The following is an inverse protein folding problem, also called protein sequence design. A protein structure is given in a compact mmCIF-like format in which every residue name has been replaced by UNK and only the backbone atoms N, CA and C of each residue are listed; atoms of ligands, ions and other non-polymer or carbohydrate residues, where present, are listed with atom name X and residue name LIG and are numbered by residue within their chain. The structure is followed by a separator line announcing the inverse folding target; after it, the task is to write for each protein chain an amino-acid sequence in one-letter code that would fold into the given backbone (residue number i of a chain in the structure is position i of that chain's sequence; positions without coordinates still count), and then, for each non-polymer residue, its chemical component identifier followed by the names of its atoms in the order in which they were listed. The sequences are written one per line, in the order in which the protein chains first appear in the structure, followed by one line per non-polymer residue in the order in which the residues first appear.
data_IF_702548835443
#
_entry.id   IF_702548835443
#
_cell.length_a   1.000
_cell.length_b   1.000
_cell.length_c   1.000
_cell.angle_alpha   90.00
_cell.angle_beta   90.00
_cell.angle_gamma   90.00
#
_symmetry.space_group_name_H-M   'P 1'
#
loop_
_entity.id
_entity.type
_entity.pdbx_description
1 polymer ?
#
# COMPACT_ATOMS: atom_id res chain seq x y z
N UNK A 1 14.57 -14.56 -11.06
CA UNK A 1 15.45 -13.99 -10.09
C UNK A 1 14.98 -13.94 -8.85
N UNK A 2 14.57 -14.02 -7.67
CA UNK A 2 13.63 -13.59 -6.57
C UNK A 2 14.72 -12.14 -6.35
N UNK A 3 13.76 -10.65 -6.01
CA UNK A 3 14.25 -9.83 -5.18
C UNK A 3 15.35 -10.19 -3.56
N UNK A 4 16.69 -10.24 -3.42
CA UNK A 4 16.95 -10.51 -2.08
C UNK A 4 17.68 -9.14 -1.84
N UNK A 5 18.26 -9.47 -0.50
CA UNK A 5 19.05 -8.39 0.10
C UNK A 5 19.43 -7.12 -0.51
N UNK A 6 18.17 -6.28 -0.52
CA UNK A 6 17.94 -5.24 -1.03
C UNK A 6 16.89 -4.46 -0.14
N UNK A 7 16.89 -3.19 0.06
CA UNK A 7 16.34 -1.93 1.16
C UNK A 7 15.26 -1.64 -0.34
N UNK A 8 13.78 -1.51 0.66
CA UNK A 8 12.59 -1.51 -0.20
C UNK A 8 11.75 -0.36 0.64
N UNK A 9 11.42 0.50 -0.16
CA UNK A 9 10.33 1.51 0.46
C UNK A 9 8.85 1.41 0.00
N UNK A 10 8.26 1.00 0.60
CA UNK A 10 6.62 0.76 0.32
C UNK A 10 5.89 1.51 0.48
N UNK A 11 5.23 2.38 0.20
CA UNK A 11 4.30 3.57 0.34
C UNK A 11 3.27 2.68 0.16
N UNK A 12 1.78 2.82 1.10
CA UNK A 12 1.28 1.88 1.32
C UNK A 12 -0.25 2.93 1.02
N UNK A 13 -0.99 2.09 0.77
CA UNK A 13 -2.66 3.00 0.65
C UNK A 13 -3.59 2.98 1.76
N UNK A 14 -2.74 1.66 2.51
CA UNK A 14 -3.47 0.73 4.09
C UNK A 14 -2.78 1.42 5.12
N UNK A 15 -2.80 1.27 6.23
CA UNK A 15 -2.21 1.55 7.86
C UNK A 15 -1.93 -0.29 8.08
N UNK A 16 -0.60 -0.51 8.60
CA UNK A 16 -0.14 -1.61 8.94
C UNK A 16 -1.05 -2.32 9.59
N UNK A 17 -1.55 -1.80 10.65
CA UNK A 17 -2.22 -2.28 12.01
C UNK A 17 -3.99 -2.66 11.46
N UNK A 18 -3.99 -2.48 9.80
CA UNK A 18 -5.90 -2.43 9.71
C UNK A 18 -5.65 -4.25 8.94
N UNK A 19 -6.81 -4.12 8.39
CA UNK A 19 -7.00 -5.94 7.93
C UNK A 19 -5.66 -6.34 6.94
N UNK A 20 -5.39 -7.25 6.85
CA UNK A 20 -4.18 -7.96 5.98
C UNK A 20 -4.97 -8.52 4.48
N UNK A 21 -3.88 -7.31 4.00
CA UNK A 21 -4.24 -7.39 2.32
C UNK A 21 -2.87 -7.30 1.59
N UNK A 22 -2.93 -7.43 0.25
CA UNK A 22 -1.85 -7.42 -0.48
C UNK A 22 -1.01 -6.69 -0.29
N UNK A 23 -0.97 -5.46 0.51
CA UNK A 23 0.19 -4.61 0.79
C UNK A 23 1.27 -5.05 1.57
N UNK A 24 0.44 -5.73 2.87
CA UNK A 24 1.00 -6.84 3.92
C UNK A 24 1.80 -8.49 3.32
N UNK A 25 1.17 -8.52 2.45
CA UNK A 25 1.27 -9.87 1.72
C UNK A 25 2.99 -10.06 1.19
N UNK A 26 2.87 -8.85 -0.17
CA UNK A 26 3.90 -8.19 -0.23
C UNK A 26 4.97 -8.00 0.29
N UNK A 27 4.64 -7.20 1.66
CA UNK A 27 5.78 -7.08 2.26
C UNK A 27 6.27 -7.63 3.08
N UNK A 28 5.60 -8.64 3.20
CA UNK A 28 6.31 -10.40 4.55
C UNK A 28 7.14 -10.91 3.66
N UNK A 29 6.45 -10.79 1.94
CA UNK A 29 7.35 -11.67 1.04
C UNK A 29 8.55 -11.78 1.05
N UNK A 30 8.56 -9.84 0.42
CA UNK A 30 9.34 -9.39 0.63
C UNK A 30 10.49 -9.37 1.64
N UNK A 31 10.10 -9.35 2.72
CA UNK A 31 11.13 -9.71 4.26
C UNK A 31 11.85 -10.68 4.35
N UNK A 32 10.72 -11.82 3.87
CA UNK A 32 11.10 -13.75 3.87
C UNK A 32 12.21 -13.55 3.53
N UNK A 33 11.98 -13.25 1.92
CA UNK A 33 13.43 -12.93 0.48
C UNK A 33 14.39 -12.65 0.95
N UNK A 34 14.50 -12.64 2.59
CA UNK A 34 16.00 -11.33 3.16
C UNK A 34 16.22 -10.09 2.71
N UNK A 35 15.33 -9.32 2.34
CA UNK A 35 14.93 -7.60 1.86
C UNK A 35 14.73 -6.83 3.52
N UNK A 36 15.57 -6.05 3.89
CA UNK A 36 15.18 -4.86 4.81
C UNK A 36 13.81 -4.46 4.25
N UNK A 37 12.51 -3.72 4.61
CA UNK A 37 11.58 -2.75 4.32
C UNK A 37 11.41 -2.11 5.19
N UNK A 38 11.10 -0.89 4.72
CA UNK A 38 10.36 0.22 5.15
C UNK A 38 8.94 0.54 4.63
N UNK A 39 8.13 0.06 5.79
CA UNK A 39 6.87 0.03 5.45
C UNK A 39 6.17 1.35 5.36
N UNK A 40 5.58 2.47 4.91
CA UNK A 40 5.26 3.51 5.12
C UNK A 40 3.21 3.60 4.89
N UNK A 41 2.66 4.02 6.28
CA UNK A 41 1.41 3.85 6.33
C UNK A 41 0.93 4.57 5.28
N UNK A 42 -0.47 4.42 5.08
CA UNK A 42 -1.54 5.63 3.98
C UNK A 42 -1.27 7.26 4.72
N UNK A 43 -0.30 7.85 3.82
CA UNK A 43 -0.49 9.59 3.75
C UNK A 43 -1.52 10.10 3.61
N UNK A 44 -2.51 8.84 3.23
CA UNK A 44 -4.31 10.05 3.16
C UNK A 44 -4.35 10.35 1.74
N UNK A 45 -5.73 10.04 0.79
CA UNK A 45 -5.77 10.11 -0.32
C UNK A 45 -6.79 11.38 -0.34
N UNK A 46 -7.54 11.10 1.00
CA UNK A 46 -8.65 12.23 1.34
C UNK A 46 -8.26 13.70 2.19
N UNK A 47 -9.44 14.18 2.39
CA UNK A 47 -9.15 15.09 3.37
C UNK A 47 -9.91 14.25 4.69
N UNK A 48 -9.15 14.79 5.99
CA UNK A 48 -9.70 13.89 6.82
C UNK A 48 -11.30 13.93 7.51
N UNK A 49 -12.19 13.47 7.59
CA UNK A 49 -13.27 13.23 8.53
C UNK A 49 -13.30 13.54 10.07
N UNK A 50 -14.27 13.54 10.60
CA UNK A 50 -14.44 13.78 12.21
C UNK A 50 -14.48 12.06 12.46
N UNK A 51 -14.70 11.61 11.45
CA UNK A 51 -14.72 10.01 11.70
C UNK A 51 -13.47 9.60 11.87
N UNK A 52 -12.10 9.77 11.55
CA UNK A 52 -10.61 9.31 11.27
C UNK A 52 -10.04 10.24 12.93
N UNK A 53 -10.60 10.87 13.83
CA UNK A 53 -10.22 11.20 15.10
C UNK A 53 -9.04 10.20 16.16
N UNK A 54 -9.85 9.28 15.94
CA UNK A 54 -9.28 7.88 16.44
C UNK A 54 -8.05 7.61 15.86
N UNK A 55 -7.77 7.31 14.63
CA UNK A 55 -6.75 7.35 13.87
C UNK A 55 -5.93 8.43 14.04
N UNK A 56 -6.29 9.86 14.32
CA UNK A 56 -5.39 10.88 14.55
C UNK A 56 -5.04 10.78 15.18
N UNK A 57 -5.28 10.38 16.79
CA UNK A 57 -5.42 10.19 17.96
C UNK A 57 -4.01 9.37 18.30
N UNK A 58 -4.51 7.94 17.92
CA UNK A 58 -3.19 6.35 17.25
C UNK A 58 -2.20 7.24 17.09
N UNK A 59 -2.33 7.94 16.04
CA UNK A 59 -0.98 8.19 15.33
C UNK A 59 0.20 9.19 16.18
N UNK A 60 -0.85 10.63 16.69
CA UNK A 60 0.31 11.41 17.29
C UNK A 60 0.61 10.67 18.75
N UNK A 61 0.00 9.43 19.47
CA UNK A 61 0.63 8.59 20.68
C UNK A 61 1.54 7.50 20.37
N UNK A 62 1.79 7.64 18.76
CA UNK A 62 2.85 6.61 18.63
C UNK A 62 3.98 7.59 18.25
N UNK A 63 3.25 8.95 17.92
CA UNK A 63 4.51 9.75 17.65
C UNK A 63 5.16 10.08 19.24
N UNK A 64 4.47 10.53 20.38
CA UNK A 64 4.83 10.77 21.14
C UNK A 64 5.61 9.05 21.60
N UNK A 65 5.33 8.20 21.91
CA UNK A 65 5.88 7.09 22.37
C UNK A 65 7.04 6.59 21.74
N UNK A 66 7.09 6.23 20.56
CA UNK A 66 8.16 5.65 19.70
C UNK A 66 9.37 6.56 18.91
N UNK A 67 9.71 6.77 18.14
CA UNK A 67 10.50 7.05 17.06
C UNK A 67 10.23 8.14 16.38
N UNK A 68 9.20 9.11 16.66
CA UNK A 68 8.48 9.84 15.88
C UNK A 68 7.96 9.26 14.37
N UNK A 69 7.17 8.33 14.72
CA UNK A 69 6.16 7.32 14.26
C UNK A 69 6.58 6.60 13.62
N UNK A 70 8.47 5.76 13.40
CA UNK A 70 8.72 4.72 13.32
C UNK A 70 8.50 3.46 14.62
N UNK A 71 8.42 2.56 14.12
CA UNK A 71 8.20 1.46 14.83
C UNK A 71 8.74 -0.11 14.35
N UNK A 72 9.63 -0.72 14.92
CA UNK A 72 10.19 -1.69 14.38
C UNK A 72 9.25 -3.01 14.83
N UNK A 73 8.84 -3.58 13.56
CA UNK A 73 8.56 -4.77 13.79
C UNK A 73 8.72 -5.90 13.93
N UNK A 74 10.05 -6.26 13.02
CA UNK A 74 10.43 -7.19 13.01
C UNK A 74 12.23 -6.44 12.51
N UNK A 75 13.39 -7.57 12.82
CA UNK A 75 14.95 -7.06 12.45
C UNK A 75 14.81 -6.58 11.24
N UNK A 76 14.10 -7.20 9.91
CA UNK A 76 13.97 -6.69 8.85
C UNK A 76 12.83 -5.54 8.22
N UNK A 77 12.04 -5.36 9.37
CA UNK A 77 10.48 -4.59 8.85
C UNK A 77 10.61 -3.32 9.82
N UNK A 78 10.35 -2.08 9.47
CA UNK A 78 9.99 -1.39 9.85
C UNK A 78 8.99 -0.37 9.85
N UNK A 79 7.78 -0.38 10.43
CA UNK A 79 6.40 0.73 9.76
C UNK A 79 6.90 2.14 10.11
N UNK A 80 6.58 2.90 9.02
CA UNK A 80 6.40 4.88 9.53
C UNK A 80 4.54 4.84 9.55
N UNK A 81 4.56 5.44 10.44
CA UNK A 81 2.77 5.77 10.56
C UNK A 81 3.27 7.66 10.80
N UNK A 82 3.51 8.40 9.43
CA UNK A 82 3.64 9.52 9.22
C UNK A 82 2.45 10.76 9.97
N UNK A 83 2.32 11.59 10.62
CA UNK A 83 1.57 12.42 11.13
C UNK A 83 1.87 13.70 9.84
N UNK A 84 0.65 13.78 9.69
CA UNK A 84 0.48 14.78 8.33
C UNK A 84 -0.29 15.74 8.33
N UNK A 85 -0.23 16.84 8.07
CA UNK A 85 -1.92 17.38 8.15
C UNK A 85 -2.90 17.78 7.09
N UNK A 86 -4.12 17.44 7.42
CA UNK A 86 -5.14 16.72 6.73
C UNK A 86 -5.68 16.78 5.98
N UNK A 87 -5.19 17.94 4.74
CA UNK A 87 -5.80 18.35 3.63
C UNK A 87 -4.54 18.22 2.44
N UNK A 88 -4.67 16.82 2.04
CA UNK A 88 -3.58 16.46 1.01
C UNK A 88 -3.48 16.92 -0.22
N UNK A 89 -4.51 17.65 -0.65
CA UNK A 89 -4.71 18.41 -2.09
C UNK A 89 -4.49 20.05 -1.30
N UNK A 90 -4.64 20.76 -0.19
CA UNK A 90 -4.39 21.92 0.04
C UNK A 90 -2.98 22.51 -0.44
N UNK A 91 -2.16 23.48 -0.96
CA UNK A 91 -1.09 23.94 -1.88
C UNK A 91 0.09 24.02 -0.59
N UNK A 92 -0.64 24.84 0.75
CA UNK A 92 -0.02 24.91 2.43
C UNK A 92 0.01 23.79 2.47
N UNK A 93 -0.55 22.97 2.71
CA UNK A 93 -0.76 21.71 3.57
C UNK A 93 0.45 20.55 2.91
N UNK A 94 0.60 20.77 1.72
CA UNK A 94 1.07 19.89 0.65
C UNK A 94 2.57 20.23 0.82
N UNK A 95 2.91 21.65 0.95
CA UNK A 95 4.23 21.54 1.12
C UNK A 95 4.56 21.93 2.74
N UNK A 96 3.89 21.57 3.41
CA UNK A 96 4.38 21.22 4.60
C UNK A 96 4.69 20.52 5.05
N UNK A 97 3.88 19.34 4.74
CA UNK A 97 3.54 17.78 4.52
C UNK A 97 5.33 17.15 3.43
N UNK A 98 5.36 17.51 2.67
CA UNK A 98 6.36 17.62 1.33
C UNK A 98 7.72 17.80 2.49
N UNK A 99 7.96 18.99 3.35
CA UNK A 99 9.21 18.98 4.05
C UNK A 99 9.26 18.03 5.24
N UNK A 100 7.94 18.00 6.28
CA UNK A 100 8.06 16.95 7.80
C UNK A 100 8.49 15.39 6.85
N UNK A 101 7.53 14.96 5.70
CA UNK A 101 7.58 13.90 5.41
C UNK A 101 9.32 13.30 4.46
N UNK A 102 9.85 14.35 3.55
CA UNK A 102 10.60 13.80 3.24
C UNK A 102 12.18 13.91 4.53
N UNK A 103 12.08 14.99 5.26
CA UNK A 103 12.98 14.99 5.97
C UNK A 103 12.80 13.40 6.89
N UNK A 104 11.80 12.81 7.96
CA UNK A 104 11.67 11.82 8.24
C UNK A 104 12.13 10.72 7.57
N UNK A 105 12.43 10.60 6.33
CA UNK A 105 12.49 9.26 5.47
C UNK A 105 13.73 9.27 5.23
N UNK A 106 14.29 10.83 4.94
CA UNK A 106 15.56 10.58 4.69
C UNK A 106 16.92 10.92 6.02
N UNK A 107 16.08 11.65 7.44
CA UNK A 107 17.12 10.84 8.68
C UNK A 107 16.89 9.76 8.57
N UNK A 108 15.95 8.82 8.60
CA UNK A 108 15.78 7.28 9.13
C UNK A 108 16.16 6.45 7.96
N UNK A 109 15.97 6.84 6.72
CA UNK A 109 17.05 5.67 5.88
C UNK A 109 18.65 6.04 5.75
N UNK A 110 18.96 7.53 6.55
CA UNK A 110 20.13 7.38 6.81
C UNK A 110 21.16 6.91 7.91
N UNK A 111 19.95 7.34 8.87
CA UNK A 111 20.06 6.24 10.41
C UNK A 111 20.18 4.73 10.11
N UNK A 112 19.33 3.92 9.51
CA UNK A 112 19.26 2.38 8.79
C UNK A 112 20.43 2.38 8.06
N UNK A 113 21.07 3.42 7.43
CA UNK A 113 22.06 2.78 6.14
C UNK A 113 21.44 2.23 5.20
N UNK A 114 20.16 2.86 5.00
CA UNK A 114 19.62 2.39 3.31
C UNK A 114 20.29 2.74 2.20
N UNK A 115 20.72 2.00 1.10
CA UNK A 115 21.30 2.45 0.35
C UNK A 115 20.90 2.14 -1.12
N UNK A 116 20.31 3.27 -1.80
CA UNK A 116 20.05 2.81 -3.38
C UNK A 116 18.27 2.13 -3.11
N UNK A 117 17.42 2.37 -2.43
CA UNK A 117 16.26 1.77 -2.35
C UNK A 117 15.17 1.63 -3.55
N UNK A 118 14.91 0.10 -3.48
CA UNK A 118 13.79 0.09 -4.53
C UNK A 118 12.40 0.58 -3.83
N UNK A 119 11.86 1.38 -4.77
CA UNK A 119 10.79 2.28 -4.00
C UNK A 119 9.60 1.75 -4.76
N UNK A 120 8.04 1.16 -3.86
CA UNK A 120 7.05 0.25 -4.80
C UNK A 120 6.59 1.45 -3.97
N UNK A 121 5.12 1.80 -4.68
CA UNK A 121 4.05 2.77 -4.05
C UNK A 121 2.95 2.44 -4.83
N UNK A 122 1.97 2.47 -3.93
CA UNK A 122 0.69 1.68 -4.11
C UNK A 122 -0.45 3.51 -4.17
N UNK A 123 0.20 4.35 -3.73
CA UNK A 123 -0.24 5.87 -3.98
C UNK A 123 0.35 6.46 -4.88
N UNK A 124 -0.33 7.31 -6.21
CA UNK A 124 0.22 8.07 -7.16
C UNK A 124 -0.10 9.39 -6.67
N UNK A 125 -0.06 9.73 -5.37
CA UNK A 125 -0.28 11.06 -4.24
C UNK A 125 0.83 12.23 -4.95
N UNK A 126 0.66 13.68 -5.33
CA UNK A 126 1.44 14.64 -5.22
C UNK A 126 2.63 14.58 -4.17
N UNK A 127 2.28 14.04 -3.09
CA UNK A 127 2.84 13.84 -1.88
C UNK A 127 4.25 12.89 -1.93
N UNK A 128 3.59 11.69 -2.48
CA UNK A 128 4.17 10.65 -2.85
C UNK A 128 5.20 10.77 -4.41
N UNK A 129 4.81 11.43 -5.21
CA UNK A 129 5.55 11.70 -6.45
C UNK A 129 6.55 12.94 -5.89
N UNK A 130 6.32 13.25 -5.14
CA UNK A 130 7.54 14.35 -4.42
C UNK A 130 8.76 13.71 -3.54
N UNK A 131 7.92 12.87 -2.73
CA UNK A 131 8.88 11.69 -1.98
C UNK A 131 10.08 11.02 -2.91
N UNK A 132 9.07 10.20 -4.13
CA UNK A 132 9.96 9.09 -4.73
C UNK A 132 11.31 10.75 -5.03
N UNK A 133 10.90 11.26 -5.96
CA UNK A 133 12.11 12.04 -6.85
C UNK A 133 13.38 13.16 -5.56
N UNK A 134 12.94 12.86 -4.12
CA UNK A 134 13.76 12.97 -3.19
C UNK A 134 14.71 11.88 -2.68
N UNK A 135 13.97 10.54 -3.02
CA UNK A 135 14.60 9.98 -2.55
C UNK A 135 15.75 9.08 -3.78
N UNK A 136 15.29 9.24 -4.64
CA UNK A 136 16.51 8.90 -5.74
C UNK A 136 16.37 7.47 -5.79
N UNK A 137 15.64 6.43 -5.89
CA UNK A 137 15.58 5.05 -6.24
C UNK A 137 16.49 4.53 -7.18
N UNK A 138 17.36 3.41 -7.14
CA UNK A 138 17.28 2.63 -8.22
C UNK A 138 16.49 2.40 -8.90
N UNK A 139 14.75 1.77 -8.54
CA UNK A 139 13.73 1.65 -9.25
C UNK A 139 12.54 1.96 -9.00
N UNK A 140 12.04 2.24 -9.54
CA UNK A 140 10.38 2.93 -8.88
C UNK A 140 9.33 2.13 -9.53
N UNK A 141 8.54 1.93 -8.99
CA UNK A 141 7.54 0.74 -9.29
C UNK A 141 6.16 1.34 -8.42
N UNK A 142 5.06 1.42 -9.33
CA UNK A 142 3.90 1.87 -9.34
C UNK A 142 3.20 0.78 -9.24
N UNK A 143 2.27 0.11 -8.26
CA UNK A 143 1.75 -1.05 -8.11
C UNK A 143 0.17 -0.14 -8.23
N UNK A 144 -0.61 0.13 -9.29
CA UNK A 144 -1.94 0.10 -9.31
C UNK A 144 -2.81 -0.99 -9.19
N UNK A 145 -2.93 -1.08 -8.09
CA UNK A 145 -4.53 -2.55 -7.61
C UNK A 145 -5.86 -2.35 -7.88
N UNK A 146 -6.19 -0.88 -7.86
CA UNK A 146 -7.28 -0.71 -8.28
C UNK A 146 -7.67 0.91 -9.06
N UNK A 147 -8.64 0.53 -10.01
CA UNK A 147 -9.12 1.65 -10.35
C UNK A 147 -9.14 3.36 -9.67
N UNK A 148 -8.15 4.21 -9.41
CA UNK A 148 -8.73 5.28 -8.53
C UNK A 148 -9.89 5.84 -8.88
N UNK A 149 -9.76 5.91 -10.29
CA UNK A 149 -11.01 7.31 -10.62
C UNK A 149 -12.60 6.78 -10.24
N UNK A 150 -12.65 5.54 -10.44
CA UNK A 150 -13.80 5.35 -10.17
C UNK A 150 -14.10 4.79 -8.08
N UNK A 151 -12.94 4.07 -7.68
CA UNK A 151 -12.55 3.55 -6.25
C UNK A 151 -13.60 4.52 -5.03
N UNK A 152 -13.70 6.07 -5.42
CA UNK A 152 -14.29 7.24 -5.11
C UNK A 152 -14.27 7.75 -5.38
N UNK A 153 -15.31 9.15 -4.99
CA UNK A 153 -15.44 10.71 -5.27
C UNK A 153 -13.88 11.44 -4.64
N UNK A 154 -13.71 11.11 -3.50
CA UNK A 154 -12.21 11.40 -2.82
C UNK A 154 -11.26 11.06 -3.89
N UNK A 155 -11.06 9.65 -4.26
CA UNK A 155 -10.33 9.17 -5.12
C UNK A 155 -9.82 10.02 -6.41
N UNK A 156 -11.16 10.31 -7.00
CA UNK A 156 -10.69 10.82 -8.85
C UNK A 156 -10.04 12.13 -8.74
N UNK A 157 -9.89 12.82 -7.79
CA UNK A 157 -8.84 13.70 -7.07
C UNK A 157 -7.57 13.30 -7.30
N UNK A 158 -7.41 12.30 -7.64
CA UNK A 158 -6.15 11.49 -7.45
C UNK A 158 -5.55 11.29 -8.98
N UNK A 159 -6.59 10.78 -9.74
CA UNK A 159 -6.49 10.50 -11.47
C UNK A 159 -5.81 11.59 -12.63
N UNK A 160 -6.02 12.79 -12.05
CA UNK A 160 -5.37 13.92 -12.70
C UNK A 160 -3.30 13.62 -12.34
N UNK A 161 -3.19 13.03 -11.29
CA UNK A 161 -1.84 12.49 -10.97
C UNK A 161 -1.49 11.38 -11.54
N UNK A 162 -2.32 10.52 -11.37
CA UNK A 162 -1.59 9.21 -11.61
C UNK A 162 -1.75 8.55 -12.95
N UNK A 163 -2.05 9.69 -14.12
CA UNK A 163 -1.75 9.51 -15.60
C UNK A 163 -0.41 9.70 -15.52
N UNK A 164 -0.12 11.06 -14.84
CA UNK A 164 1.43 10.83 -14.98
C UNK A 164 2.46 10.16 -14.30
N UNK A 165 2.15 9.97 -13.03
CA UNK A 165 2.48 9.23 -12.20
C UNK A 165 2.86 7.54 -12.94
N UNK A 166 2.20 7.08 -13.93
CA UNK A 166 2.57 5.87 -14.86
C UNK A 166 3.65 6.29 -16.00
N UNK A 167 4.01 7.79 -16.28
CA UNK A 167 4.98 7.68 -17.11
C UNK A 167 6.20 8.65 -16.42
N UNK A 168 6.17 8.74 -14.93
CA UNK A 168 7.40 8.90 -13.78
C UNK A 168 8.15 7.71 -13.18
N UNK A 169 7.07 6.68 -13.35
CA UNK A 169 7.88 5.81 -13.06
C UNK A 169 8.76 4.86 -13.96
N UNK A 170 9.77 3.65 -13.17
CA UNK A 170 9.77 3.10 -13.80
C UNK A 170 9.99 1.94 -14.66
N UNK A 171 8.79 1.62 -13.88
CA UNK A 171 7.98 0.06 -13.87
C UNK A 171 6.46 0.29 -12.76
N UNK A 172 5.49 -0.09 -14.21
CA UNK A 172 4.38 -0.25 -13.46
C UNK A 172 3.24 -1.43 -13.19
N UNK A 173 2.97 -2.08 -12.09
CA UNK A 173 2.21 -3.30 -11.61
C UNK A 173 0.75 -3.02 -11.57
N UNK A 174 -0.24 -3.77 -12.47
CA UNK A 174 -1.76 -3.46 -12.43
C UNK A 174 -1.91 -5.04 -12.02
N UNK A 175 -3.26 -4.83 -11.19
CA UNK A 175 -3.86 -6.16 -10.69
C UNK A 175 -4.81 -6.52 -11.33
N UNK A 176 -5.19 -6.06 -12.77
CA UNK A 176 -6.25 -6.24 -13.31
C UNK A 176 -6.09 -6.38 -14.93
N UNK A 177 -6.62 -6.75 -16.28
CA UNK A 177 -5.90 -6.29 -17.42
C UNK A 177 -6.68 -5.34 -17.79
N UNK A 178 -8.01 -5.06 -17.05
CA UNK A 178 -8.78 -3.47 -17.68
C UNK A 178 -7.55 -2.16 -17.50
N UNK A 179 -7.42 -2.22 -16.01
CA UNK A 179 -6.13 -0.93 -15.51
C UNK A 179 -4.83 -1.53 -16.54
N UNK A 180 -4.22 -2.49 -16.43
CA UNK A 180 -3.05 -2.48 -17.63
C UNK A 180 -3.23 -2.31 -18.89
N UNK A 181 -4.88 -2.19 -20.05
CA UNK A 181 -4.85 -1.06 -20.92
C UNK A 181 -4.56 0.00 -20.92
N UNK A 182 -5.49 0.85 -19.66
CA UNK A 182 -5.65 1.93 -19.64
C UNK A 182 -3.92 2.47 -19.16
N UNK A 183 -3.36 2.13 -18.24
CA UNK A 183 -1.54 2.28 -18.29
C UNK A 183 -0.89 2.44 -19.09
N UNK A 184 -0.78 1.14 -19.95
CA UNK A 184 -0.23 1.52 -21.68
C UNK A 184 -0.50 3.01 -22.37
N UNK A 185 -1.33 2.96 -21.91
CA UNK A 185 -1.69 4.50 -23.03
C UNK A 185 -0.30 5.47 -22.03
N UNK A 186 -0.14 5.42 -21.29
CA UNK A 186 1.14 6.52 -20.65
C UNK A 186 2.46 5.99 -20.50
N UNK A 187 2.48 4.40 -20.34
CA UNK A 187 3.70 4.19 -20.29
C UNK A 187 4.43 2.52 -20.93
N UNK A 188 5.17 2.37 -21.30
CA UNK A 188 5.81 1.25 -21.93
C UNK A 188 5.81 -0.04 -21.14
N UNK A 189 6.15 0.26 -20.09
CA UNK A 189 6.56 -0.97 -18.79
C UNK A 189 5.60 -1.32 -17.93
N UNK A 190 4.59 -1.38 -18.64
CA UNK A 190 3.52 -2.05 -17.86
C UNK A 190 3.20 -3.84 -17.59
N UNK A 191 3.19 -3.87 -16.86
CA UNK A 191 2.93 -6.01 -16.64
C UNK A 191 1.35 -6.11 -15.73
N UNK A 192 1.26 -6.88 -16.08
CA UNK A 192 -0.41 -7.69 -15.40
C UNK A 192 0.88 -8.47 -14.50
N UNK A 193 0.10 -8.15 -12.84
CA UNK A 193 0.80 -8.33 -11.60
C UNK A 193 -0.29 -8.88 -10.74
N UNK A 194 -1.22 -9.86 -10.92
CA UNK A 194 -2.44 -9.77 -9.92
C UNK A 194 -1.74 -10.51 -8.43
N UNK A 195 -3.21 -10.33 -8.01
CA UNK A 195 -2.83 -10.44 -6.52
C UNK A 195 -2.26 -11.82 -6.00
N UNK A 196 -1.16 -12.37 -4.90
CA UNK A 196 -0.84 -13.84 -4.83
C UNK A 196 -1.81 -14.00 -3.80
N UNK A 197 -1.85 -14.88 -3.50
CA UNK A 197 -2.24 -16.16 -2.52
C UNK A 197 -1.59 -16.93 -1.88
N UNK A 198 -1.87 -16.85 -0.60
CA UNK A 198 -1.03 -17.75 0.26
C UNK A 198 -1.48 -19.65 0.15
N UNK A 199 -1.08 -20.20 -0.91
CA UNK A 199 -1.75 -21.28 -1.42
C UNK A 199 -1.19 -22.31 -0.46
N UNK A 200 -0.12 -22.49 0.44
CA UNK A 200 -0.20 -23.62 1.56
C UNK A 200 -1.36 -23.44 2.43
N UNK A 201 -2.11 -22.33 2.89
CA UNK A 201 -3.07 -22.48 3.53
C UNK A 201 -4.42 -23.25 2.77
N UNK A 202 -4.71 -22.74 1.43
CA UNK A 202 -6.04 -23.34 0.64
C UNK A 202 -5.55 -24.79 0.34
N UNK A 203 -4.21 -25.53 0.27
CA UNK A 203 -4.02 -26.81 -0.19
C UNK A 203 -3.96 -27.71 0.91
N UNK A 204 -3.65 -26.87 2.11
CA UNK A 204 -4.51 -27.81 3.35
C UNK A 204 -5.92 -27.99 3.70
N UNK A 205 -7.01 -26.88 3.83
CA UNK A 205 -8.34 -27.31 3.34
C UNK A 205 -8.58 -28.08 2.26
N UNK A 206 -8.12 -28.07 1.19
CA UNK A 206 -8.27 -29.30 0.08
C UNK A 206 -7.91 -30.92 0.70
N UNK A 207 -6.66 -30.63 1.24
CA UNK A 207 -6.16 -32.03 1.64
C UNK A 207 -6.54 -32.77 2.91
N UNK A 208 -6.91 -32.02 3.88
CA UNK A 208 -7.63 -32.47 5.36
C UNK A 208 -9.17 -32.42 5.09
N UNK A 209 -9.60 -33.41 5.50
CA UNK A 209 -10.92 -33.12 5.60
C UNK A 209 -11.49 -32.27 7.24
N UNK A 210 -11.95 -30.52 6.43
CA UNK A 210 -11.94 -29.95 6.99
C UNK A 210 -13.65 -30.26 7.60
N UNK A 211 -14.14 -29.80 8.93
CA UNK A 211 -15.02 -30.07 9.43
C UNK A 211 -15.91 -28.86 9.01
N UNK A 212 -17.08 -29.32 8.36
CA UNK A 212 -18.05 -28.20 7.68
C UNK A 212 -18.55 -27.71 9.22
N UNK A 213 -19.08 -26.30 9.10
CA UNK A 213 -19.23 -25.83 9.97
C UNK A 213 -20.67 -26.17 10.43
N UNK A 214 -20.72 -26.22 11.43
CA UNK A 214 -22.43 -26.67 12.09
C UNK A 214 -23.66 -26.03 11.59
N UNK A 215 -23.45 -24.52 10.97
CA UNK A 215 -24.46 -24.31 10.55
C UNK A 215 -24.87 -24.18 9.31
N UNK A 216 -23.59 -24.89 7.78
CA UNK A 216 -23.84 -25.35 6.91
C UNK A 216 -24.47 -26.78 6.79
N UNK A 217 -24.65 -27.83 7.61
CA UNK A 217 -25.03 -29.07 7.70
C UNK A 217 -26.54 -28.87 7.12
N UNK A 218 -27.20 -28.42 7.56
CA UNK A 218 -28.42 -28.45 7.25
C UNK A 218 -28.77 -27.71 5.87
N UNK A 219 -27.90 -27.37 4.68
CA UNK A 219 -28.46 -27.07 3.64
C UNK A 219 -28.33 -28.09 2.80
N UNK A 220 -29.24 -28.37 1.96
CA UNK A 220 -29.19 -29.10 1.46
C UNK A 220 -28.74 -28.46 -0.38
N UNK A 221 -27.77 -29.54 -0.76
CA UNK A 221 -27.55 -28.99 -2.56
C UNK A 221 -25.92 -28.16 -2.54
N UNK A 222 -25.62 -27.83 -3.45
CA UNK A 222 -24.45 -26.96 -3.69
C UNK A 222 -24.54 -25.55 -2.72
N UNK A 223 -23.80 -25.60 -2.07
CA UNK A 223 -23.03 -24.32 -1.24
C UNK A 223 -22.44 -22.79 -1.93
N UNK A 224 -23.08 -21.81 -2.54
CA UNK A 224 -22.67 -20.86 -3.09
C UNK A 224 -22.53 -19.58 -1.98
N UNK A 225 -21.27 -19.31 -1.76
CA UNK A 225 -21.17 -18.56 -0.51
C UNK A 225 -20.15 -17.25 -1.10
N UNK A 226 -20.22 -16.06 -0.25
CA UNK A 226 -19.83 -14.79 -0.61
C UNK A 226 -19.03 -14.82 1.03
N UNK A 227 -17.73 -14.16 0.50
CA UNK A 227 -16.67 -13.56 1.87
C UNK A 227 -16.20 -12.50 1.05
N UNK A 228 -16.73 -11.44 1.78
CA UNK A 228 -16.18 -10.28 1.79
C UNK A 228 -17.01 -8.73 2.41
N UNK A 229 -16.79 -7.62 1.81
CA UNK A 229 -17.77 -6.68 2.34
C UNK A 229 -18.63 -6.08 0.98
N UNK A 230 -19.72 -6.45 1.66
CA UNK A 230 -20.99 -5.98 0.85
C UNK A 230 -21.12 -4.60 0.81
N UNK A 231 -20.76 -4.02 -0.60
CA UNK A 231 -20.75 -2.38 -1.12
C UNK A 231 -20.90 -1.87 -2.39
N UNK A 232 -20.19 -0.95 -2.37
CA UNK A 232 -21.16 -0.48 -3.83
C UNK A 232 -20.68 -0.59 -5.14
N UNK A 233 -19.21 -1.65 -5.03
CA UNK A 233 -18.43 -2.19 -5.87
C UNK A 233 -19.18 -3.72 -6.03
N UNK A 234 -20.41 -4.01 -5.77
CA UNK A 234 -21.50 -5.40 -5.74
C UNK A 234 -22.54 -4.67 -6.95
N UNK A 235 -22.57 -5.79 -8.39
CA UNK A 235 -23.68 -5.15 -8.79
C UNK A 235 -24.81 -6.21 -7.60
N UNK A 236 -25.74 -5.12 -7.55
CA UNK A 236 -27.22 -5.88 -7.16
C UNK A 236 -28.26 -6.09 -7.93
#
# INVERSE_FOLDING_TARGET
MALTKQDVIIFSSIDWTIHWQLHHQLTTSLVSAGNRVLYIDNTGIRSAKISDTKRLKERVVKWYKGTHGFSAIDKNLTVYSPLLLPFPYSKLSLFINKIIFNKSISRWTSAAKFNNPVVISFLPTPLIQNAIKNIVPKLSVYYCANNMAESSISASQVSSYEDKFFSDVDIVFTAACVIQEYASKFSEKVFYFPPGIDFDKFDIAIKSSVNIPDDLNDISGPIVGYIGTLGRVLDQ
#
